data_IF_848230124396
#
_entry.id   IF_848230124396
#
_cell.length_a   1.000
_cell.length_b   1.000
_cell.length_c   1.000
_cell.angle_alpha   90.00
_cell.angle_beta   90.00
_cell.angle_gamma   90.00
#
_symmetry.space_group_name_H-M   'P 1'
#
loop_
_entity.id
_entity.type
_entity.pdbx_description
1 polymer ?
#
# COMPACT_ATOMS: atom_id res chain seq x y z
N UNK A 1 -19.88 -4.91 12.58
CA UNK A 1 -20.99 -5.90 12.28
C UNK A 1 -20.46 -7.30 12.78
N UNK A 2 -21.61 -7.58 12.65
CA UNK A 2 -21.61 -9.06 12.78
C UNK A 2 -22.09 -10.05 11.73
N UNK A 3 -21.30 -11.36 11.27
CA UNK A 3 -21.44 -12.33 10.04
C UNK A 3 -22.49 -13.31 10.54
N UNK A 4 -22.96 -13.59 9.95
CA UNK A 4 -24.06 -15.01 9.89
C UNK A 4 -23.98 -16.35 10.62
N UNK A 5 -22.46 -16.18 11.53
CA UNK A 5 -22.27 -16.73 12.49
C UNK A 5 -21.86 -16.14 13.52
N UNK A 6 -22.71 -14.94 14.14
CA UNK A 6 -22.43 -14.10 15.21
C UNK A 6 -21.25 -13.96 15.46
N UNK A 7 -20.23 -13.96 14.88
CA UNK A 7 -19.18 -13.42 15.28
C UNK A 7 -19.06 -11.71 15.15
N UNK A 8 -18.36 -11.19 15.67
CA UNK A 8 -18.57 -9.64 15.54
C UNK A 8 -16.79 -9.25 14.26
N UNK A 9 -17.27 -8.64 13.64
CA UNK A 9 -16.36 -8.14 12.47
C UNK A 9 -16.10 -6.71 12.95
N UNK A 10 -14.69 -6.12 12.53
CA UNK A 10 -14.54 -4.64 12.55
C UNK A 10 -13.79 -4.39 11.19
N UNK A 11 -14.27 -3.33 10.23
CA UNK A 11 -13.39 -2.61 9.49
C UNK A 11 -12.77 -1.52 9.89
N UNK A 12 -11.36 -1.54 10.10
CA UNK A 12 -10.60 0.05 10.83
C UNK A 12 -9.69 0.28 9.46
N UNK A 13 -9.52 1.16 9.30
CA UNK A 13 -8.50 2.01 8.43
C UNK A 13 -7.69 2.91 9.01
N UNK A 14 -6.57 2.84 8.72
CA UNK A 14 -5.00 3.75 8.92
C UNK A 14 -4.91 4.43 8.12
N UNK A 15 -3.93 5.26 8.06
CA UNK A 15 -3.48 6.17 7.08
C UNK A 15 -2.51 5.54 5.89
N UNK A 16 -2.19 4.33 6.25
CA UNK A 16 -1.50 3.41 5.51
C UNK A 16 -2.14 2.42 5.35
N UNK A 17 -2.82 1.26 5.47
CA UNK A 17 -3.43 -0.01 5.71
C UNK A 17 -5.14 0.14 6.04
N UNK A 18 -5.66 -0.91 5.46
CA UNK A 18 -7.08 -1.34 5.69
C UNK A 18 -7.09 -2.41 6.30
N UNK A 19 -7.75 -2.93 7.55
CA UNK A 19 -7.71 -3.87 8.33
C UNK A 19 -9.16 -4.71 8.56
N UNK A 20 -9.36 -5.67 8.66
CA UNK A 20 -10.51 -6.45 9.10
C UNK A 20 -10.03 -7.04 10.78
N UNK A 21 -10.55 -6.32 11.67
CA UNK A 21 -10.47 -7.10 13.14
C UNK A 21 -11.80 -8.35 12.94
N UNK A 22 -11.13 -9.70 13.56
CA UNK A 22 -11.73 -10.76 13.94
C UNK A 22 -11.30 -11.11 15.05
N UNK A 23 -11.67 -10.51 16.67
CA UNK A 23 -11.33 -11.25 17.65
C UNK A 23 -10.76 -10.46 18.29
N UNK A 24 -9.26 -10.98 18.52
CA UNK A 24 -8.46 -10.34 18.76
C UNK A 24 -7.38 -9.81 17.83
N UNK A 25 -7.18 -10.65 16.71
CA UNK A 25 -6.47 -10.35 15.51
C UNK A 25 -6.67 -9.24 14.12
N UNK A 26 -6.09 -8.57 14.03
CA UNK A 26 -6.10 -7.55 12.41
C UNK A 26 -5.30 -8.68 11.40
N UNK A 27 -6.28 -8.45 10.19
CA UNK A 27 -6.21 -9.00 8.75
C UNK A 27 -5.98 -8.11 7.96
N UNK A 28 -4.98 -8.08 7.37
CA UNK A 28 -4.75 -6.55 6.68
C UNK A 28 -5.52 -7.30 5.06
N UNK A 29 -6.48 -5.78 4.81
CA UNK A 29 -7.31 -5.87 3.44
C UNK A 29 -7.05 -5.18 2.40
N UNK A 30 -5.27 -4.49 2.27
CA UNK A 30 -5.58 -3.28 1.91
C UNK A 30 -5.60 -3.68 0.15
N UNK A 31 -6.54 -3.12 -0.71
CA UNK A 31 -5.71 -3.68 -1.86
C UNK A 31 -4.55 -3.68 -2.57
N UNK A 32 -4.55 -4.93 -3.33
CA UNK A 32 -3.19 -4.48 -4.20
C UNK A 32 -3.38 -4.07 -5.61
N UNK A 33 -2.71 -3.08 -6.28
CA UNK A 33 -2.78 -2.38 -7.08
C UNK A 33 -1.81 -2.57 -8.45
N UNK A 34 -0.90 -3.48 -8.30
CA UNK A 34 -0.03 -4.07 -9.39
C UNK A 34 0.83 -5.26 -8.94
N UNK A 35 1.16 -5.88 -9.15
CA UNK A 35 1.50 -7.34 -9.67
C UNK A 35 2.95 -7.17 -10.41
N UNK A 36 4.00 -7.40 -9.67
CA UNK A 36 4.98 -8.05 -11.15
C UNK A 36 6.12 -9.27 -10.06
N UNK A 37 6.05 -9.73 -11.23
CA UNK A 37 6.74 -11.49 -11.29
C UNK A 37 7.87 -11.49 -12.16
N UNK A 38 8.63 -12.45 -12.56
CA UNK A 38 9.83 -12.81 -13.45
C UNK A 38 9.00 -12.78 -14.78
N UNK A 39 7.68 -13.02 -15.15
CA UNK A 39 7.63 -13.09 -16.02
C UNK A 39 6.70 -11.49 -16.96
N UNK A 40 6.86 -10.70 -16.09
CA UNK A 40 6.27 -8.92 -16.39
C UNK A 40 7.41 -8.41 -17.29
N UNK A 41 7.57 -7.37 -17.74
CA UNK A 41 8.50 -6.74 -18.04
C UNK A 41 8.21 -5.34 -17.34
N UNK A 42 8.94 -4.93 -16.34
CA UNK A 42 10.52 -5.61 -15.87
C UNK A 42 9.91 -6.68 -15.29
N UNK A 43 11.29 -7.76 -15.21
CA UNK A 43 11.19 -8.84 -14.79
C UNK A 43 12.00 -8.31 -12.82
N UNK A 44 11.45 -9.04 -12.08
CA UNK A 44 11.41 -8.93 -10.62
C UNK A 44 12.92 -9.97 -10.80
N UNK A 45 13.43 -10.66 -11.43
CA UNK A 45 14.67 -11.85 -10.93
C UNK A 45 15.61 -11.00 -10.76
N UNK A 46 16.01 -11.06 -9.37
CA UNK A 46 17.48 -10.82 -8.94
C UNK A 46 17.26 -9.24 -8.49
N UNK A 47 16.13 -8.74 -7.91
CA UNK A 47 16.15 -7.30 -8.21
C UNK A 47 16.18 -6.58 -6.86
N UNK A 48 16.87 -7.15 -5.81
CA UNK A 48 17.52 -6.97 -4.53
C UNK A 48 19.25 -7.12 -4.97
N UNK A 49 19.21 -5.79 -4.59
CA UNK A 49 21.10 -5.22 -4.75
C UNK A 49 21.33 -4.68 -2.76
N UNK A 50 22.09 -5.41 -2.28
CA UNK A 50 22.15 -5.50 -1.16
C UNK A 50 23.51 -4.47 -0.91
N UNK A 51 24.23 -3.98 0.38
CA UNK A 51 25.54 -3.43 0.84
C UNK A 51 25.70 -3.65 2.28
N UNK A 52 27.16 -3.39 2.26
CA UNK A 52 27.58 -3.53 3.62
C UNK A 52 28.27 -1.97 4.15
N UNK A 53 27.52 -1.70 3.88
CA UNK A 53 28.12 -0.12 4.77
C UNK A 53 27.41 0.20 5.80
N UNK A 54 28.13 0.41 6.93
CA UNK A 54 27.94 0.15 8.34
C UNK A 54 26.65 1.17 8.80
N UNK A 55 25.48 0.80 9.33
CA UNK A 55 24.00 1.15 9.74
C UNK A 55 23.38 1.15 8.53
N UNK A 56 23.69 0.50 7.01
CA UNK A 56 22.78 0.12 6.39
C UNK A 56 22.92 -0.74 5.17
N UNK A 57 23.16 -1.82 6.47
CA UNK A 57 23.44 -3.14 6.01
C UNK A 57 22.18 -4.08 5.55
N UNK A 58 21.23 -3.47 6.61
CA UNK A 58 19.31 -4.07 6.79
C UNK A 58 18.87 -3.29 5.83
N UNK A 59 19.16 -2.15 4.49
CA UNK A 59 18.80 -1.53 3.85
C UNK A 59 19.23 -2.03 2.36
N UNK A 60 18.27 -3.02 1.69
CA UNK A 60 18.12 -3.45 0.34
C UNK A 60 17.32 -2.42 -0.55
N UNK A 61 18.25 -2.06 -1.90
CA UNK A 61 17.84 -1.19 -2.96
C UNK A 61 17.38 -2.42 -3.78
N UNK A 62 15.50 -1.99 -4.29
CA UNK A 62 15.14 -2.98 -5.38
C UNK A 62 15.23 -2.21 -6.84
N UNK A 63 15.64 -3.08 -7.40
CA UNK A 63 15.39 -2.20 -9.12
C UNK A 63 14.26 -3.06 -9.87
N UNK A 64 13.59 -1.99 -9.80
CA UNK A 64 12.08 -2.54 -10.67
C UNK A 64 11.40 -1.17 -11.43
N UNK A 65 11.96 -0.91 -12.82
CA UNK A 65 11.35 0.16 -13.26
C UNK A 65 10.04 0.12 -13.53
N UNK A 66 9.09 1.21 -13.88
CA UNK A 66 7.72 1.20 -13.57
C UNK A 66 7.10 0.99 -12.69
N UNK A 67 7.03 0.71 -11.34
CA UNK A 67 6.74 0.57 -10.37
C UNK A 67 5.71 1.46 -9.59
N UNK A 68 6.00 2.50 -10.16
CA UNK A 68 4.45 3.62 -9.86
C UNK A 68 4.02 3.97 -8.46
N UNK A 69 5.02 3.47 -7.19
CA UNK A 69 5.05 3.47 -5.69
C UNK A 69 5.62 4.78 -5.50
N UNK A 70 5.23 5.48 -4.44
CA UNK A 70 5.74 6.53 -3.55
C UNK A 70 6.29 6.28 -2.15
N UNK A 71 6.90 7.21 -2.29
CA UNK A 71 7.75 6.61 -0.48
C UNK A 71 6.96 6.65 0.67
N UNK A 72 6.71 5.66 1.25
CA UNK A 72 5.47 5.65 2.34
C UNK A 72 4.49 4.51 1.94
N UNK A 73 4.21 4.36 0.55
CA UNK A 73 4.12 2.90 -0.28
C UNK A 73 4.72 1.47 0.33
N UNK A 74 3.47 0.08 -0.07
CA UNK A 74 3.63 -0.78 0.84
C UNK A 74 3.98 -1.78 -0.47
N UNK A 75 4.84 -2.25 -0.29
CA UNK A 75 5.06 -4.36 -1.55
C UNK A 75 5.55 -5.11 -0.55
N UNK A 76 4.70 -6.35 -1.14
CA UNK A 76 4.89 -7.95 -0.46
C UNK A 76 5.90 -8.26 -1.56
N UNK A 77 6.83 -8.83 -1.10
CA UNK A 77 7.75 -9.61 -1.48
C UNK A 77 7.44 -11.03 -1.54
N UNK A 78 7.04 -11.93 -2.41
CA UNK A 78 7.04 -13.83 -1.67
C UNK A 78 8.19 -14.15 -3.18
N UNK A 79 8.25 -15.73 -2.64
CA UNK A 79 9.39 -16.35 -3.42
C UNK A 79 10.85 -15.58 -3.64
N UNK A 80 11.02 -14.96 -2.74
CA UNK A 80 12.30 -14.35 -3.16
C UNK A 80 13.83 -15.53 -2.31
N UNK A 81 14.78 -15.89 -2.67
CA UNK A 81 15.47 -16.59 -2.32
C UNK A 81 16.70 -15.68 -1.20
N UNK A 82 17.48 -16.58 -0.67
CA UNK A 82 18.13 -15.75 0.29
C UNK A 82 19.69 -14.99 -0.38
N UNK A 83 19.51 -14.09 0.33
CA UNK A 83 20.50 -13.11 -1.11
C UNK A 83 21.83 -12.45 0.31
N UNK A 84 23.08 -12.69 0.26
CA UNK A 84 24.23 -12.20 0.37
C UNK A 84 24.09 -11.57 2.36
N UNK A 85 23.71 -12.81 3.13
CA UNK A 85 23.48 -12.25 4.28
C UNK A 85 22.13 -12.98 5.19
N UNK A 86 21.06 -12.01 4.12
CA UNK A 86 19.65 -11.85 4.22
C UNK A 86 18.61 -13.43 4.01
N UNK A 87 18.42 -13.81 4.86
CA UNK A 87 17.53 -15.07 4.74
C UNK A 87 16.01 -14.74 4.13
N UNK A 88 15.50 -16.06 3.29
CA UNK A 88 14.70 -15.73 2.62
C UNK A 88 13.32 -15.42 2.94
N UNK A 89 12.71 -15.57 4.66
CA UNK A 89 11.86 -15.68 5.54
C UNK A 89 11.77 -13.76 6.13
N UNK A 90 13.31 -13.17 5.87
CA UNK A 90 13.71 -11.88 6.03
C UNK A 90 13.15 -10.90 4.61
N UNK A 91 13.25 -11.52 3.78
CA UNK A 91 12.89 -11.22 2.57
C UNK A 91 11.24 -11.14 1.71
N UNK A 92 10.39 -12.55 2.47
CA UNK A 92 9.28 -12.54 1.40
C UNK A 92 8.47 -11.46 2.82
N UNK A 93 8.61 -10.42 3.13
CA UNK A 93 7.64 -9.69 4.37
C UNK A 93 6.51 -8.58 2.82
N UNK A 94 5.82 -7.76 3.47
CA UNK A 94 5.49 -6.91 3.34
C UNK A 94 6.38 -5.60 4.14
N UNK A 95 6.92 -4.65 2.78
CA UNK A 95 7.66 -3.40 3.29
C UNK A 95 7.22 -1.95 2.77
N UNK A 96 7.52 -0.97 4.03
CA UNK A 96 7.31 -0.01 3.28
C UNK A 96 8.58 0.66 2.66
N UNK A 97 8.24 1.30 1.73
CA UNK A 97 9.53 2.10 0.43
C UNK A 97 9.29 3.07 0.56
N UNK A 98 10.92 3.09 0.05
CA UNK A 98 11.44 4.59 0.12
C UNK A 98 11.87 4.62 -1.68
N UNK A 99 11.19 5.71 -2.42
CA UNK A 99 11.39 5.69 -3.56
C UNK A 99 12.84 6.64 -3.51
N UNK A 100 13.71 6.06 -4.81
CA UNK A 100 14.91 7.23 -5.05
C UNK A 100 14.41 7.44 -6.21
N UNK A 101 13.69 6.43 -7.60
CA UNK A 101 13.57 7.06 -8.42
C UNK A 101 12.28 6.29 -9.19
N UNK A 102 11.58 6.80 -10.75
CA UNK A 102 10.93 5.84 -10.99
C UNK A 102 11.38 4.19 -11.17
N UNK A 103 12.51 4.03 -10.70
CA UNK A 103 13.22 2.42 -11.61
C UNK A 103 13.55 1.70 -10.12
N UNK A 104 13.53 2.38 -8.98
CA UNK A 104 14.32 1.98 -7.69
C UNK A 104 13.95 2.97 -6.48
N UNK A 105 14.08 1.76 -5.65
CA UNK A 105 13.49 2.02 -4.28
C UNK A 105 14.49 1.12 -3.26
N UNK A 106 14.14 1.62 -2.40
CA UNK A 106 15.14 1.00 -0.45
C UNK A 106 13.68 0.43 0.29
N UNK A 107 13.95 -0.65 0.75
CA UNK A 107 13.21 -1.46 1.69
C UNK A 107 13.89 -1.82 2.93
N UNK A 108 13.63 -1.83 4.05
CA UNK A 108 14.92 -2.25 5.37
C UNK A 108 14.30 -4.03 5.83
N UNK A 109 15.23 -4.53 6.05
CA UNK A 109 15.10 -5.63 6.44
C UNK A 109 15.84 -6.00 7.95
N UNK A 110 15.19 -6.87 8.45
CA UNK A 110 15.69 -7.27 9.93
C UNK A 110 17.11 -7.68 10.04
N UNK A 111 17.30 -8.54 8.30
CA UNK A 111 18.61 -9.20 8.91
C UNK A 111 19.68 -8.10 7.91
N UNK A 112 20.75 -8.20 8.22
CA UNK A 112 21.92 -7.40 7.81
C UNK A 112 23.25 -8.53 6.96
N UNK A 113 22.96 -7.33 5.81
CA UNK A 113 24.40 -7.91 4.74
C UNK A 113 25.23 -8.72 4.99
N UNK A 114 26.10 -9.39 4.86
CA UNK A 114 27.14 -9.93 4.70
C UNK A 114 28.60 -9.93 3.99
N UNK A 115 27.43 -9.56 2.64
CA UNK A 115 28.30 -8.83 1.45
C UNK A 115 27.83 -7.61 -0.12
N UNK A 116 28.08 -7.07 -0.53
CA UNK A 116 27.51 -6.38 -1.39
C UNK A 116 26.97 -7.45 -2.77
N UNK A 117 26.29 -7.00 -3.46
CA UNK A 117 25.73 -8.17 -4.41
C UNK A 117 24.31 -7.53 -4.94
N UNK A 118 24.01 -7.81 -6.64
CA UNK A 118 22.60 -7.83 -6.22
C UNK A 118 22.06 -9.98 -6.32
N UNK A 119 21.05 -10.27 -6.08
CA UNK A 119 20.46 -11.22 -5.60
C UNK A 119 18.94 -11.10 -5.81
N UNK A 120 18.39 -12.16 -5.10
CA UNK A 120 16.86 -12.74 -4.88
C UNK A 120 16.52 -13.65 -5.34
N UNK A 121 17.10 -14.49 -6.72
CA UNK A 121 16.92 -15.14 -7.34
C UNK A 121 15.53 -15.01 -8.50
N UNK A 122 15.53 -16.19 -9.04
CA UNK A 122 13.84 -16.28 -10.10
C UNK A 122 12.85 -16.34 -9.56
N UNK A 123 11.92 -16.28 -9.59
CA UNK A 123 10.35 -16.32 -9.29
C UNK A 123 9.72 -15.44 -7.79
N UNK A 124 10.61 -14.25 -8.21
CA UNK A 124 10.16 -13.34 -6.85
C UNK A 124 8.48 -12.55 -7.49
N UNK A 125 7.57 -12.33 -6.07
CA UNK A 125 6.81 -11.49 -6.69
C UNK A 125 6.66 -10.22 -5.82
N UNK A 126 6.07 -9.27 -6.32
CA UNK A 126 6.47 -7.86 -5.99
C UNK A 126 5.18 -7.92 -6.01
N UNK A 127 4.02 -7.49 -4.92
CA UNK A 127 2.84 -7.01 -5.25
C UNK A 127 2.60 -5.78 -4.69
N UNK A 128 2.42 -4.30 -4.91
CA UNK A 128 2.31 -3.12 -4.41
C UNK A 128 0.61 -2.96 -4.31
N UNK A 129 0.56 -2.76 -2.88
CA UNK A 129 -0.42 -1.98 -2.50
C UNK A 129 -1.21 -0.74 -2.67
N UNK A 130 -2.25 -0.48 -2.49
CA UNK A 130 -2.65 1.00 -3.11
C UNK A 130 -2.02 1.95 -2.17
N UNK A 131 -1.86 3.16 -2.50
CA UNK A 131 -1.27 4.28 -1.42
C UNK A 131 -2.77 4.74 -1.15
N UNK A 132 -3.53 4.50 0.60
CA UNK A 132 -4.34 5.03 1.07
C UNK A 132 -4.46 6.28 1.64
N UNK A 133 -3.47 7.23 2.06
CA UNK A 133 -3.50 8.24 2.20
C UNK A 133 -2.22 8.68 2.45
N UNK A 134 -1.89 10.19 2.76
CA UNK A 134 -0.77 10.66 3.51
C UNK A 134 -0.54 11.06 5.05
N UNK A 135 0.50 10.67 5.55
CA UNK A 135 0.83 10.57 7.15
C UNK A 135 0.53 11.86 7.32
N UNK A 136 0.25 12.77 6.69
CA UNK A 136 0.45 14.23 7.15
C UNK A 136 -0.43 15.10 6.15
N UNK A 137 -1.62 15.88 6.95
CA UNK A 137 -2.00 16.94 5.99
C UNK A 137 -1.33 18.31 5.71
N UNK A 138 -0.90 18.82 4.81
CA UNK A 138 -0.34 20.34 4.66
C UNK A 138 -1.49 21.31 4.13
N UNK A 139 -1.28 22.21 5.32
CA UNK A 139 -2.36 23.02 4.98
C UNK A 139 -2.17 24.17 3.63
N UNK A 140 -2.93 24.08 2.82
CA UNK A 140 -2.16 24.99 1.92
C UNK A 140 -2.35 26.55 1.57
N UNK A 141 -2.78 27.27 2.28
CA UNK A 141 -3.29 28.54 2.44
C UNK A 141 -3.65 28.86 3.99
N UNK A 142 -3.02 30.08 4.25
CA UNK A 142 -3.35 30.52 5.70
C UNK A 142 -2.44 30.79 6.38
N UNK A 143 -1.98 31.72 8.18
CA UNK A 143 -1.27 31.88 8.33
C UNK A 143 -0.80 30.48 8.91
N UNK A 144 0.60 30.45 9.29
CA UNK A 144 1.33 28.89 9.47
C UNK A 144 1.57 27.86 8.19
N UNK A 145 1.02 28.05 7.38
CA UNK A 145 0.84 27.54 6.11
C UNK A 145 2.32 27.39 5.52
N UNK A 146 3.15 27.16 6.22
CA UNK A 146 5.06 27.03 5.88
C UNK A 146 5.95 28.43 6.06
N UNK A 147 6.67 28.13 5.70
CA UNK A 147 8.32 29.32 6.60
C UNK A 147 8.06 30.87 6.36
N UNK A 148 7.87 31.31 7.14
CA UNK A 148 8.47 32.81 6.94
C UNK A 148 8.83 33.37 5.62
N UNK A 149 8.82 34.21 5.28
CA UNK A 149 8.95 34.40 4.16
C UNK A 149 9.02 33.73 2.26
N UNK A 150 8.09 32.97 2.27
CA UNK A 150 7.63 32.49 1.18
C UNK A 150 7.26 33.29 0.37
N UNK A 151 7.93 33.79 -0.56
CA UNK A 151 7.38 34.80 -1.72
C UNK A 151 7.02 36.38 -2.06
N UNK A 152 6.59 37.17 -2.50
CA UNK A 152 6.57 38.50 -2.46
C UNK A 152 5.05 38.52 -1.30
N UNK A 153 4.74 39.79 -0.85
CA UNK A 153 3.46 39.98 -0.32
C UNK A 153 2.20 40.34 -1.66
N UNK A 154 1.56 39.42 -1.23
CA UNK A 154 0.44 39.45 -2.07
C UNK A 154 0.79 38.11 -2.86
N UNK A 155 1.53 37.37 -3.20
CA UNK A 155 2.36 36.23 -4.22
C UNK A 155 1.33 35.12 -3.86
N UNK A 156 0.68 34.14 -4.50
CA UNK A 156 0.03 33.04 -4.56
C UNK A 156 1.21 32.02 -4.41
N UNK A 157 0.88 31.22 -3.07
CA UNK A 157 2.19 30.51 -2.52
C UNK A 157 2.05 29.02 -3.47
N UNK A 158 2.93 28.81 -4.13
CA UNK A 158 2.85 28.02 -5.19
C UNK A 158 3.23 26.63 -4.23
N UNK A 159 2.02 26.73 -3.66
CA UNK A 159 1.95 24.96 -2.70
C UNK A 159 2.28 23.74 -3.57
N UNK A 160 2.88 22.98 -3.43
CA UNK A 160 2.59 21.35 -3.91
C UNK A 160 0.93 21.30 -3.53
N UNK A 161 0.53 20.35 -4.82
CA UNK A 161 -0.84 19.94 -4.28
C UNK A 161 -1.50 19.97 -3.00
N UNK A 162 -2.66 20.30 -2.46
CA UNK A 162 -3.78 20.08 -1.39
C UNK A 162 -3.33 18.67 -0.97
N UNK A 163 -2.56 18.17 0.21
CA UNK A 163 -3.06 17.12 0.39
C UNK A 163 -4.15 16.76 1.36
N UNK A 164 -5.37 16.79 0.59
CA UNK A 164 -6.15 16.37 1.68
C UNK A 164 -6.63 14.87 2.45
N UNK A 165 -6.64 14.95 3.94
CA UNK A 165 -6.79 13.97 4.35
C UNK A 165 -8.16 13.24 3.75
N UNK A 166 -7.25 11.52 3.81
CA UNK A 166 -8.12 10.68 3.16
C UNK A 166 -9.45 10.30 4.02
N UNK A 167 -10.39 10.68 3.61
CA UNK A 167 -11.65 9.74 4.25
C UNK A 167 -12.04 8.54 4.28
N UNK A 168 -12.08 7.33 4.88
CA UNK A 168 -12.27 5.86 4.24
C UNK A 168 -14.29 5.62 4.51
N UNK A 169 -14.67 5.98 3.84
CA UNK A 169 -16.30 5.35 4.04
C UNK A 169 -16.28 3.80 3.88
N UNK A 170 -16.22 2.92 4.97
CA UNK A 170 -16.78 2.05 5.01
C UNK A 170 -18.03 1.42 5.84
N UNK A 171 -18.49 0.21 4.86
CA UNK A 171 -20.21 0.06 5.19
C UNK A 171 -19.69 -1.80 4.84
N UNK A 172 -20.79 -2.36 5.53
CA UNK A 172 -21.50 -3.59 5.86
C UNK A 172 -22.28 -4.31 3.51
N UNK A 173 -22.21 -5.02 3.70
CA UNK A 173 -23.07 -5.86 2.67
C UNK A 173 -23.23 -7.20 2.96
N UNK A 174 -23.85 -7.55 3.57
CA UNK A 174 -24.40 -8.77 4.47
C UNK A 174 -23.25 -9.56 5.09
N UNK A 175 -22.49 -10.25 4.58
CA UNK A 175 -21.19 -10.24 5.64
C UNK A 175 -19.39 -9.89 4.90
N UNK A 176 -20.10 -8.82 3.76
CA UNK A 176 -19.02 -8.47 3.04
C UNK A 176 -18.78 -7.26 3.86
N UNK A 177 -17.34 -6.33 3.00
CA UNK A 177 -17.15 -5.32 3.42
C UNK A 177 -17.33 -4.79 2.11
N UNK A 178 -18.05 -3.36 1.91
CA UNK A 178 -17.20 -2.53 1.31
C UNK A 178 -16.93 -0.94 1.55
N UNK A 179 -15.91 -0.53 0.64
CA UNK A 179 -15.39 1.00 1.15
C UNK A 179 -15.45 1.54 -0.25
N UNK A 180 -14.44 2.92 0.15
CA UNK A 180 -14.22 3.74 -1.13
C UNK A 180 -13.55 4.60 0.02
N UNK A 181 -12.30 5.33 -0.56
CA UNK A 181 -11.31 5.90 -0.39
C UNK A 181 -11.47 7.62 -0.51
N UNK A 182 -12.48 8.85 -0.23
CA UNK A 182 -12.02 9.85 -0.72
C UNK A 182 -11.08 10.52 -1.69
N UNK A 183 -11.50 11.07 -2.75
CA UNK A 183 -9.85 11.01 -3.92
C UNK A 183 -9.59 10.28 -4.73
N UNK A 184 -10.31 8.65 -4.45
CA UNK A 184 -9.70 7.77 -5.40
C UNK A 184 -10.84 7.03 -6.38
N UNK A 185 -12.06 7.69 -5.80
CA UNK A 185 -13.22 7.52 -7.03
C UNK A 185 -13.44 6.20 -6.70
N UNK A 186 -12.69 4.91 -6.48
CA UNK A 186 -12.46 3.81 -6.49
C UNK A 186 -13.60 2.83 -5.08
N UNK A 187 -14.20 2.07 -5.69
CA UNK A 187 -15.68 1.34 -4.61
C UNK A 187 -14.34 -0.36 -4.56
N UNK A 188 -14.08 -0.73 -2.94
CA UNK A 188 -13.42 -1.75 -3.10
C UNK A 188 -14.22 -2.59 -2.29
N UNK A 189 -14.43 -3.91 -2.72
CA UNK A 189 -15.17 -4.83 -2.02
C UNK A 189 -14.29 -6.09 -1.32
N UNK A 190 -14.45 -6.00 0.14
CA UNK A 190 -13.68 -7.92 0.42
C UNK A 190 -14.86 -8.80 0.77
N UNK A 191 -14.70 -9.95 0.54
CA UNK A 191 -15.36 -10.89 0.63
C UNK A 191 -15.28 -11.51 2.03
N UNK A 192 -15.92 -11.57 2.69
CA UNK A 192 -15.63 -12.89 3.91
C UNK A 192 -15.63 -14.38 3.31
N UNK A 193 -14.57 -15.00 3.88
CA UNK A 193 -14.19 -16.37 4.26
C UNK A 193 -13.78 -16.62 5.00
N UNK A 194 -13.77 -17.80 5.26
CA UNK A 194 -13.11 -18.61 6.54
C UNK A 194 -11.68 -18.33 6.86
N UNK A 195 -10.77 -17.56 6.42
CA UNK A 195 -9.59 -17.12 6.60
C UNK A 195 -9.01 -15.89 6.61
N UNK A 196 -9.92 -14.87 6.51
CA UNK A 196 -9.92 -13.38 6.76
C UNK A 196 -8.72 -13.02 5.83
N UNK A 197 -7.53 -13.52 5.18
CA UNK A 197 -6.87 -13.91 4.20
C UNK A 197 -6.80 -12.86 3.08
N UNK A 198 -7.87 -12.98 2.66
CA UNK A 198 -8.39 -12.33 1.12
C UNK A 198 -7.81 -10.96 0.89
N UNK A 199 -7.05 -10.30 0.48
CA UNK A 199 -7.13 -8.83 0.17
C UNK A 199 -8.36 -8.04 -0.99
N UNK A 200 -8.94 -6.92 -0.30
CA UNK A 200 -10.05 -6.36 -0.84
C UNK A 200 -9.65 -6.03 -2.96
N UNK A 201 -10.94 -6.21 -3.43
CA UNK A 201 -10.26 -5.82 -4.73
C UNK A 201 -11.06 -4.92 -5.29
N UNK A 202 -11.10 -4.49 -6.29
CA UNK A 202 -11.95 -3.61 -7.48
C UNK A 202 -13.19 -3.89 -7.00
N UNK A 203 -14.25 -3.14 -6.87
CA UNK A 203 -15.37 -3.62 -7.30
C UNK A 203 -15.97 -3.73 -8.89
N UNK A 204 -15.65 -2.64 -9.59
CA UNK A 204 -15.31 -3.17 -10.99
C UNK A 204 -14.71 -4.01 -11.73
N UNK A 205 -13.94 -4.78 -10.80
CA UNK A 205 -13.33 -6.32 -11.15
C UNK A 205 -14.24 -7.21 -10.99
N UNK A 206 -15.00 -7.24 -10.24
CA UNK A 206 -15.77 -8.17 -10.00
C UNK A 206 -16.68 -8.59 -11.24
N UNK A 207 -16.88 -10.42 -11.43
CA UNK A 207 -18.02 -10.37 -12.34
C UNK A 207 -19.51 -10.27 -11.94
N UNK A 208 -20.08 -9.98 -13.18
CA UNK A 208 -21.26 -9.38 -13.12
C UNK A 208 -21.57 -7.76 -12.60
N UNK A 209 -20.46 -7.16 -12.07
CA UNK A 209 -20.76 -5.83 -11.59
C UNK A 209 -20.86 -4.93 -12.89
N UNK A 210 -22.01 -4.24 -13.08
CA UNK A 210 -22.23 -3.55 -14.40
C UNK A 210 -22.38 -2.05 -14.17
N UNK A 211 -22.04 -1.30 -14.20
CA UNK A 211 -22.29 0.12 -14.40
C UNK A 211 -21.34 0.41 -12.12
N UNK A 212 -20.37 0.12 -12.38
CA UNK A 212 -19.86 0.44 -10.81
C UNK A 212 -19.49 2.49 -11.08
N UNK A 213 -19.83 3.42 -10.35
CA UNK A 213 -19.45 4.35 -10.29
C UNK A 213 -18.10 4.74 -10.47
N UNK A 214 -17.13 5.71 -11.41
CA UNK A 214 -15.84 5.75 -11.72
C UNK A 214 -15.29 6.86 -10.67
N UNK A 215 -16.53 7.85 -10.16
CA UNK A 215 -16.37 8.39 -9.14
C UNK A 215 -17.33 8.38 -7.77
N UNK A 216 -16.68 8.45 -7.28
CA UNK A 216 -17.23 8.22 -5.51
C UNK A 216 -16.97 9.17 -4.54
N UNK A 217 -17.59 9.73 -3.65
CA UNK A 217 -17.06 10.40 -2.32
C UNK A 217 -17.69 9.68 -1.38
N UNK A 218 -18.76 9.26 -1.21
CA UNK A 218 -19.27 8.30 -0.36
C UNK A 218 -19.68 7.05 -0.21
N UNK A 219 -19.82 6.24 0.53
CA UNK A 219 -20.59 4.41 0.11
C UNK A 219 -22.06 4.92 1.40
N UNK A 220 -23.08 4.93 1.43
CA UNK A 220 -23.94 4.43 2.21
C UNK A 220 -25.19 3.31 1.24
N UNK A 221 -25.46 2.29 2.54
CA UNK A 221 -26.33 1.31 2.16
C UNK A 221 -27.35 1.62 2.64
N UNK A 222 -28.30 1.46 2.24
CA UNK A 222 -30.02 2.12 3.04
C UNK A 222 -30.26 0.10 3.61
N UNK A 223 -30.57 0.46 4.62
CA UNK A 223 -31.20 -0.93 5.14
C UNK A 223 -32.07 -1.35 4.90
N UNK A 224 -32.18 -3.10 4.08
CA UNK A 224 -33.19 -3.50 3.84
C UNK A 224 -34.46 -4.04 4.88
#
# INVERSE_FOLDING_TARGET
YAIDTGAAIAGLATTKKIYIRAGTTLYDITPIRATFTTATTPSTDNCFTTNTTAGTEGQVLVTLAGHGATTGDFVTFTGAAATNGITAPQLNLNFEVTVLTGSTFTIQTAGTATSAGTGGGTGITAAFEINIGADSSIAGYGWGAGTWSRGTWGGASVLPAIVDVRLVFMDNFNNDLIFNLNNQGAIYYWTYNVSFNNRAVLLSSLSGSIAVPAENEKILFAPS
#
